data_IF_032234909366
#
_entry.id   IF_032234909366
#
_cell.length_a   1.000
_cell.length_b   1.000
_cell.length_c   1.000
_cell.angle_alpha   90.00
_cell.angle_beta   90.00
_cell.angle_gamma   90.00
#
_symmetry.space_group_name_H-M   'P 1'
#
loop_
_entity.id
_entity.type
_entity.pdbx_description
1 polymer ?
#
# COMPACT_ATOMS: atom_id res chain seq x y z
N UNK A 1 -13.43 -7.76 8.60
CA UNK A 1 -13.21 -7.71 9.71
C UNK A 1 -13.72 -7.32 11.45
N UNK A 2 -12.97 -7.44 12.34
CA UNK A 2 -13.67 -7.27 13.77
C UNK A 2 -13.56 -5.79 13.63
N UNK A 3 -14.89 -5.61 14.92
CA UNK A 3 -14.77 -3.95 15.13
C UNK A 3 -13.21 -3.85 15.78
N UNK A 4 -12.39 -4.43 17.03
CA UNK A 4 -11.22 -4.41 16.77
C UNK A 4 -9.92 -3.90 15.78
N UNK A 5 -10.16 -5.41 14.65
CA UNK A 5 -9.59 -5.17 13.40
C UNK A 5 -9.51 -3.70 13.16
N UNK A 6 -10.95 -2.95 13.06
CA UNK A 6 -11.08 -1.79 12.26
C UNK A 6 -10.60 -0.50 13.05
N UNK A 7 -10.24 -0.96 14.53
CA UNK A 7 -9.87 0.23 14.84
C UNK A 7 -8.03 0.13 14.76
N UNK A 8 -7.92 -1.27 14.93
CA UNK A 8 -6.37 -0.92 14.87
C UNK A 8 -6.29 -0.65 13.25
N UNK A 9 -6.77 -0.82 12.35
CA UNK A 9 -6.72 -0.07 10.61
C UNK A 9 -6.58 1.49 10.76
N UNK A 10 -7.77 1.53 11.37
CA UNK A 10 -7.76 3.24 11.98
C UNK A 10 -6.85 4.10 12.31
N UNK A 11 -6.12 3.59 13.31
CA UNK A 11 -4.85 3.84 14.39
C UNK A 11 -3.98 3.88 13.51
N UNK A 12 -3.98 2.76 12.82
CA UNK A 12 -2.28 2.55 11.68
C UNK A 12 -2.76 3.39 10.64
N UNK A 13 -3.59 3.81 10.20
CA UNK A 13 -4.42 5.45 9.12
C UNK A 13 -3.80 6.60 9.74
N UNK A 14 -3.99 6.66 10.85
CA UNK A 14 -3.84 8.03 11.43
C UNK A 14 -2.26 8.20 11.41
N UNK A 15 -1.81 7.11 12.01
CA UNK A 15 0.03 7.56 11.74
C UNK A 15 0.28 7.84 10.92
N UNK A 16 0.11 7.52 9.65
CA UNK A 16 0.40 7.65 8.07
C UNK A 16 0.02 9.28 8.06
N UNK A 17 -1.15 9.57 8.01
CA UNK A 17 -1.93 10.86 7.94
C UNK A 17 -0.29 11.93 8.41
N UNK A 18 -0.43 11.74 9.99
CA UNK A 18 0.57 12.49 10.58
C UNK A 18 2.00 12.65 10.16
N UNK A 19 2.42 11.43 9.31
CA UNK A 19 3.75 11.26 8.63
C UNK A 19 3.75 12.13 7.40
N UNK A 20 2.08 12.14 6.67
CA UNK A 20 2.42 13.02 5.66
C UNK A 20 2.02 14.17 5.77
N UNK A 21 1.68 15.08 6.77
CA UNK A 21 1.72 16.09 7.25
C UNK A 21 3.50 16.56 8.10
N UNK A 22 4.44 15.99 7.94
CA UNK A 22 5.29 16.28 8.59
C UNK A 22 6.70 16.06 7.35
N UNK A 23 7.85 16.40 7.60
CA UNK A 23 8.90 16.35 6.77
C UNK A 23 9.56 15.31 6.40
N UNK A 24 9.91 14.30 7.25
CA UNK A 24 10.66 13.54 7.56
C UNK A 24 10.24 12.51 5.93
N UNK A 25 11.03 12.05 5.31
CA UNK A 25 10.88 11.59 4.21
C UNK A 25 11.31 10.03 4.95
N UNK A 26 9.80 9.07 4.33
CA UNK A 26 9.14 7.87 4.61
C UNK A 26 9.57 7.11 3.44
N UNK A 27 9.86 6.11 3.19
CA UNK A 27 10.16 5.13 2.10
C UNK A 27 8.58 4.66 1.63
N UNK A 28 8.67 5.04 0.23
CA UNK A 28 7.34 4.53 -0.31
C UNK A 28 6.24 5.03 0.30
N UNK A 29 5.97 6.42 1.32
CA UNK A 29 4.43 6.90 1.14
C UNK A 29 4.83 8.34 1.47
N UNK A 30 6.02 9.17 1.23
CA UNK A 30 5.72 10.38 0.72
C UNK A 30 7.44 10.54 0.13
N UNK A 31 7.51 9.49 -0.18
CA UNK A 31 9.06 9.34 -1.33
C UNK A 31 8.73 8.16 -2.54
N UNK A 32 9.22 8.29 -4.01
CA UNK A 32 9.26 7.24 -4.95
C UNK A 32 9.66 6.40 -4.57
N UNK A 33 10.17 5.15 -4.86
CA UNK A 33 10.63 3.53 -4.31
C UNK A 33 11.70 3.34 -5.72
N UNK A 34 12.11 2.29 -5.30
CA UNK A 34 13.44 2.12 -5.94
C UNK A 34 14.70 3.26 -6.32
N UNK A 35 14.95 3.27 -7.60
CA UNK A 35 16.13 4.60 -8.19
C UNK A 35 15.49 5.92 -7.68
N UNK A 36 14.12 5.81 -7.39
CA UNK A 36 13.40 7.07 -7.27
C UNK A 36 13.38 7.52 -5.64
N UNK A 37 13.69 6.73 -4.25
CA UNK A 37 13.33 6.71 -3.02
C UNK A 37 14.09 7.93 -2.72
N UNK A 38 14.78 9.31 -3.42
CA UNK A 38 15.33 10.13 -3.43
C UNK A 38 14.56 11.13 -3.19
N UNK A 39 13.18 11.07 -4.40
CA UNK A 39 12.48 12.59 -4.85
C UNK A 39 11.41 11.91 -3.69
N UNK A 40 10.62 13.34 -3.21
CA UNK A 40 10.10 13.79 -2.06
C UNK A 40 9.08 13.88 -3.28
N UNK A 41 7.74 13.52 -2.37
CA UNK A 41 6.52 13.63 -3.29
C UNK A 41 5.82 14.80 -2.42
N UNK A 42 4.92 15.34 -2.96
CA UNK A 42 3.94 16.47 -2.68
C UNK A 42 2.52 15.67 -1.98
N UNK A 43 2.25 16.34 -1.33
CA UNK A 43 1.05 15.78 -1.12
C UNK A 43 -0.32 15.68 -1.88
N UNK A 44 -0.36 16.20 -2.94
CA UNK A 44 -1.02 15.90 -4.56
C UNK A 44 -0.50 14.47 -5.19
N UNK A 45 1.05 14.07 -5.26
CA UNK A 45 1.29 13.67 -5.91
C UNK A 45 1.95 11.99 -4.91
N UNK A 46 1.78 12.60 -4.08
CA UNK A 46 1.41 11.01 -3.13
C UNK A 46 0.22 10.36 -3.69
N UNK A 47 -0.87 10.47 -3.66
CA UNK A 47 -2.02 9.94 -4.46
C UNK A 47 -2.08 9.83 -5.59
N UNK A 48 -1.58 10.23 -6.20
CA UNK A 48 -1.32 9.75 -7.91
C UNK A 48 -0.10 8.81 -8.07
N UNK A 49 0.84 8.84 -7.49
CA UNK A 49 1.81 7.66 -7.49
C UNK A 49 1.83 6.89 -6.76
N UNK A 50 0.64 6.33 -5.76
CA UNK A 50 0.32 5.03 -5.49
C UNK A 50 -0.59 4.12 -6.18
N UNK A 51 -1.82 5.13 -7.14
CA UNK A 51 -2.46 4.62 -8.11
C UNK A 51 -1.71 4.28 -9.12
N UNK A 52 -1.28 4.89 -9.51
CA UNK A 52 0.30 4.53 -10.69
C UNK A 52 0.89 3.45 -10.38
N UNK A 53 1.35 3.38 -9.04
CA UNK A 53 2.30 1.91 -8.51
C UNK A 53 1.47 0.75 -8.61
N UNK A 54 0.45 0.70 -8.01
CA UNK A 54 -0.55 -0.50 -8.52
C UNK A 54 -0.79 -1.21 -10.15
N UNK A 55 -0.91 0.72 -10.80
CA UNK A 55 -1.41 0.06 -12.04
C UNK A 55 -0.17 -0.65 -12.78
N UNK A 56 0.95 0.12 -12.92
CA UNK A 56 2.33 -0.27 -13.34
C UNK A 56 3.01 -2.10 -13.18
N UNK A 57 2.48 -2.17 -11.50
CA UNK A 57 2.49 -3.83 -10.76
C UNK A 57 1.59 -4.43 -11.36
N UNK A 58 0.39 -4.33 -11.99
CA UNK A 58 -0.77 -5.13 -12.67
C UNK A 58 -0.55 -5.80 -14.31
N UNK A 59 0.96 -6.14 -13.88
CA UNK A 59 1.14 -6.88 -15.33
C UNK A 59 0.75 -8.56 -14.91
N UNK A 60 0.81 -9.05 -16.39
CA UNK A 60 0.53 -10.48 -16.71
C UNK A 60 2.61 -11.27 -17.86
N UNK A 61 2.74 -11.44 -17.56
CA UNK A 61 3.86 -12.49 -17.94
C UNK A 61 3.62 -13.34 -18.27
N UNK A 62 2.60 -14.03 -18.67
CA UNK A 62 2.30 -15.27 -19.04
C UNK A 62 0.77 -15.01 -19.26
N UNK A 63 0.10 -16.12 -20.35
CA UNK A 63 -0.95 -16.10 -21.00
C UNK A 63 -2.11 -17.32 -19.68
N UNK A 64 -1.00 -18.33 -18.40
CA UNK A 64 -1.05 -18.60 -17.62
C UNK A 64 -1.51 -18.47 -16.62
N UNK A 65 -2.91 -18.10 -16.30
CA UNK A 65 -3.43 -17.72 -15.15
C UNK A 65 -3.43 -18.61 -14.02
N UNK A 66 -3.32 -17.89 -12.57
CA UNK A 66 -3.39 -18.63 -11.41
C UNK A 66 -4.75 -18.64 -10.93
N UNK A 67 -5.40 -19.87 -11.14
CA UNK A 67 -7.11 -20.32 -10.33
C UNK A 67 -7.40 -18.80 -9.63
N UNK A 68 -8.77 -18.64 -9.90
CA UNK A 68 -9.48 -17.49 -9.25
C UNK A 68 -9.20 -18.04 -7.54
N UNK A 69 -9.51 -19.02 -7.19
CA UNK A 69 -9.57 -19.70 -5.94
C UNK A 69 -8.14 -19.13 -5.41
N UNK A 70 -7.43 -19.46 -5.62
CA UNK A 70 -5.88 -19.02 -4.93
C UNK A 70 -5.48 -17.86 -5.43
N UNK A 71 -5.84 -17.18 -6.09
CA UNK A 71 -5.85 -15.63 -5.95
C UNK A 71 -6.36 -14.56 -4.88
N UNK A 72 -7.92 -15.39 -4.87
CA UNK A 72 -8.87 -14.79 -3.70
C UNK A 72 -7.75 -15.37 -2.75
N UNK A 73 -7.41 -16.53 -1.90
CA UNK A 73 -6.88 -17.15 -0.86
C UNK A 73 -5.56 -15.76 -0.28
N UNK A 74 -4.98 -15.75 -1.49
CA UNK A 74 -3.65 -14.75 -0.85
C UNK A 74 -4.37 -13.32 -0.96
N UNK A 75 -5.19 -13.07 -1.70
CA UNK A 75 -5.63 -11.21 -1.29
C UNK A 75 -5.86 -11.28 0.07
N UNK A 76 -7.18 -12.62 0.66
CA UNK A 76 -7.67 -12.60 1.96
C UNK A 76 -6.79 -12.53 2.93
N UNK A 77 -5.37 -13.27 3.02
CA UNK A 77 -4.50 -13.44 3.22
C UNK A 77 -3.39 -12.62 3.52
N UNK A 78 -2.89 -11.44 2.84
CA UNK A 78 -3.15 -10.09 2.06
C UNK A 78 -3.51 -9.28 3.34
N UNK A 79 -4.86 -9.61 3.07
CA UNK A 79 -5.51 -8.28 3.30
C UNK A 79 -5.83 -8.71 5.03
N UNK A 80 -5.64 -9.55 5.87
CA UNK A 80 -5.41 -9.97 7.07
C UNK A 80 -4.26 -9.38 7.74
N UNK A 81 -3.17 -9.56 7.17
CA UNK A 81 -2.10 -9.29 7.69
C UNK A 81 -1.84 -7.95 7.49
N UNK A 82 -2.12 -7.06 6.96
CA UNK A 82 -2.16 -5.83 6.44
C UNK A 82 -3.36 -5.16 7.89
N UNK A 83 -4.24 -5.62 8.67
CA UNK A 83 -5.20 -5.24 9.15
C UNK A 83 -4.83 -5.87 10.59
N UNK A 84 -3.52 -6.49 10.82
CA UNK A 84 -3.07 -7.04 12.29
C UNK A 84 -1.75 -6.10 12.63
N UNK A 85 -1.36 -5.35 11.45
CA UNK A 85 -0.53 -4.28 11.35
C UNK A 85 0.92 -4.93 11.05
N UNK A 86 0.83 -6.16 10.36
CA UNK A 86 2.41 -6.63 9.74
C UNK A 86 2.33 -6.08 8.58
#
# INVERSE_FOLDING_TARGET
LSESGWDKVRRSRAVVEAMLLGETPVYGLNTGVGSLKKFRLSTPEVEAFNRQLITEHAVAMSETKAAREDVRAMMLVRANGMARGG
#
